data_IF_316756443709
#
_entry.id   IF_316756443709
#
_cell.length_a   1.000
_cell.length_b   1.000
_cell.length_c   1.000
_cell.angle_alpha   90.00
_cell.angle_beta   90.00
_cell.angle_gamma   90.00
#
_symmetry.space_group_name_H-M   'P 1'
#
loop_
_entity.id
_entity.type
_entity.pdbx_description
1 polymer ?
#
# COMPACT_ATOMS: atom_id res chain seq x y z
N UNK A 1 6.49 75.88 -48.16
CA UNK A 1 7.76 74.70 -47.88
C UNK A 1 7.72 74.43 -46.21
N UNK A 2 7.16 73.01 -46.94
CA UNK A 2 7.02 71.76 -44.88
C UNK A 2 8.44 72.19 -44.55
N UNK A 3 8.18 72.10 -43.50
CA UNK A 3 9.27 72.13 -42.02
C UNK A 3 10.13 70.71 -42.38
N UNK A 4 11.09 70.73 -42.69
CA UNK A 4 11.99 69.17 -42.99
C UNK A 4 12.14 68.11 -41.30
N UNK A 5 11.90 68.93 -40.93
CA UNK A 5 11.37 68.29 -38.83
C UNK A 5 10.34 67.68 -39.14
N UNK A 6 8.89 67.97 -39.86
CA UNK A 6 7.84 67.75 -39.96
C UNK A 6 7.96 66.41 -40.86
N UNK A 7 8.33 66.52 -42.04
CA UNK A 7 8.70 65.31 -43.00
C UNK A 7 9.65 63.97 -42.46
N UNK A 8 10.42 64.40 -41.08
CA UNK A 8 11.37 63.61 -40.59
C UNK A 8 10.53 62.49 -39.26
N UNK A 9 9.60 63.87 -38.87
CA UNK A 9 8.69 62.77 -37.73
C UNK A 9 7.46 61.91 -38.12
N UNK A 10 7.12 62.66 -39.30
CA UNK A 10 6.14 61.42 -40.09
C UNK A 10 7.17 60.48 -40.77
N UNK A 11 8.16 60.19 -41.48
CA UNK A 11 9.03 58.96 -41.78
C UNK A 11 9.07 58.59 -40.39
N UNK A 12 9.15 58.61 -39.16
CA UNK A 12 10.01 58.24 -38.03
C UNK A 12 8.27 57.43 -37.30
N UNK A 13 7.04 58.51 -37.42
CA UNK A 13 6.47 57.49 -36.83
C UNK A 13 5.53 56.71 -37.78
N UNK A 14 5.79 56.57 -39.33
CA UNK A 14 4.89 55.61 -39.98
C UNK A 14 6.05 54.28 -39.56
N UNK A 15 7.48 54.12 -39.81
CA UNK A 15 8.41 52.93 -39.11
C UNK A 15 8.09 52.31 -37.95
N UNK A 16 7.09 52.86 -36.63
CA UNK A 16 7.04 52.37 -35.28
C UNK A 16 5.92 51.84 -35.87
N UNK A 17 4.51 51.95 -36.51
CA UNK A 17 3.31 51.57 -36.54
C UNK A 17 3.59 50.37 -37.20
N UNK A 18 4.62 49.75 -38.18
CA UNK A 18 4.58 48.44 -39.38
C UNK A 18 5.36 47.55 -38.19
N UNK A 19 6.70 47.86 -37.66
CA UNK A 19 7.48 46.93 -36.66
C UNK A 19 6.95 46.47 -35.69
N UNK A 20 5.98 47.15 -34.59
CA UNK A 20 5.22 46.79 -33.52
C UNK A 20 4.36 44.85 -33.84
N UNK A 21 3.28 45.06 -35.11
CA UNK A 21 3.11 43.89 -35.28
C UNK A 21 3.27 42.73 -35.82
N UNK A 22 4.55 43.07 -36.35
CA UNK A 22 5.16 41.88 -36.89
C UNK A 22 5.85 41.45 -35.78
N UNK A 23 6.44 42.59 -34.84
CA UNK A 23 7.60 41.55 -33.63
C UNK A 23 6.39 41.35 -32.95
N UNK A 24 5.13 41.29 -32.34
CA UNK A 24 4.02 41.01 -31.21
C UNK A 24 3.65 39.50 -32.07
N UNK A 25 3.50 39.79 -33.61
CA UNK A 25 3.32 38.25 -34.25
C UNK A 25 4.21 36.99 -34.16
N UNK A 26 5.46 37.21 -34.57
CA UNK A 26 7.03 37.16 -34.32
C UNK A 26 7.17 36.16 -32.38
N UNK A 27 6.43 37.11 -31.58
CA UNK A 27 6.52 36.49 -30.37
C UNK A 27 5.66 35.96 -30.31
N UNK A 28 4.16 36.01 -30.52
CA UNK A 28 3.34 35.23 -30.13
C UNK A 28 3.65 33.94 -30.93
N UNK A 29 4.14 33.73 -31.96
CA UNK A 29 4.02 32.24 -32.75
C UNK A 29 5.71 31.50 -32.03
N UNK A 30 7.02 32.29 -31.95
CA UNK A 30 7.96 31.74 -30.53
C UNK A 30 6.94 30.92 -29.18
N UNK A 31 6.26 32.55 -28.89
CA UNK A 31 5.46 31.31 -27.50
C UNK A 31 4.99 30.42 -28.03
N UNK A 32 3.83 30.61 -29.29
CA UNK A 32 3.27 28.90 -29.53
C UNK A 32 4.01 27.64 -29.62
N UNK A 33 5.08 28.08 -30.52
CA UNK A 33 5.94 27.43 -30.37
C UNK A 33 6.83 26.67 -29.26
N UNK A 34 7.20 27.37 -28.18
CA UNK A 34 7.64 27.09 -27.01
C UNK A 34 6.38 25.96 -26.09
N UNK A 35 5.47 26.73 -26.23
CA UNK A 35 3.77 25.91 -25.76
C UNK A 35 3.42 25.02 -26.19
N UNK A 36 3.76 24.50 -27.17
CA UNK A 36 4.00 23.29 -28.20
C UNK A 36 5.24 22.29 -28.15
N UNK A 37 6.01 22.55 -28.10
CA UNK A 37 7.38 22.14 -27.44
C UNK A 37 7.76 21.30 -25.80
N UNK A 38 7.04 22.17 -25.23
CA UNK A 38 6.95 22.62 -23.70
C UNK A 38 5.86 21.25 -23.63
N UNK A 39 4.57 21.06 -24.48
CA UNK A 39 3.32 20.46 -24.39
C UNK A 39 3.69 18.91 -24.88
N UNK A 40 4.83 18.83 -25.73
CA UNK A 40 5.29 17.65 -26.28
C UNK A 40 6.22 16.96 -25.36
N UNK A 41 7.22 17.62 -24.81
CA UNK A 41 8.42 17.23 -24.14
C UNK A 41 7.32 16.73 -22.60
N UNK A 42 6.31 17.26 -21.91
CA UNK A 42 5.58 17.21 -20.75
C UNK A 42 5.05 15.91 -21.32
N UNK A 43 4.45 15.78 -22.49
CA UNK A 43 3.34 14.43 -22.93
C UNK A 43 4.43 13.06 -23.24
N UNK A 44 5.83 13.40 -23.52
CA UNK A 44 6.86 12.68 -23.73
C UNK A 44 7.31 12.30 -22.25
N UNK A 45 7.62 13.17 -21.49
CA UNK A 45 7.79 12.64 -19.98
C UNK A 45 6.88 12.66 -19.05
N UNK A 46 5.46 12.62 -19.70
CA UNK A 46 4.06 11.65 -18.81
C UNK A 46 4.10 10.22 -19.68
N UNK A 47 4.42 10.21 -21.04
CA UNK A 47 4.23 8.73 -21.72
C UNK A 47 5.16 7.86 -21.30
N UNK A 48 6.60 8.50 -21.11
CA UNK A 48 7.56 8.16 -20.70
C UNK A 48 7.67 7.84 -19.19
N UNK A 49 7.24 8.23 -18.18
CA UNK A 49 6.46 7.75 -16.86
C UNK A 49 5.93 7.45 -16.90
N UNK A 50 4.58 7.38 -17.38
CA UNK A 50 3.48 6.22 -17.43
C UNK A 50 4.26 4.77 -17.95
N UNK A 51 5.06 4.63 -19.51
CA UNK A 51 5.63 3.73 -19.61
C UNK A 51 6.94 3.28 -18.58
N UNK A 52 7.61 3.76 -17.79
CA UNK A 52 8.14 3.68 -16.76
C UNK A 52 7.88 2.75 -15.55
N UNK A 53 6.80 3.65 -15.22
CA UNK A 53 6.08 3.35 -13.88
C UNK A 53 5.27 2.03 -14.25
N UNK A 54 4.63 1.48 -15.37
CA UNK A 54 3.92 0.37 -16.00
C UNK A 54 5.15 -0.85 -15.97
N UNK A 55 6.20 -0.49 -16.33
CA UNK A 55 6.98 -1.46 -17.10
C UNK A 55 7.72 -2.38 -15.39
N UNK A 56 7.96 -0.94 -14.54
CA UNK A 56 7.84 -0.90 -13.28
C UNK A 56 7.40 -1.76 -12.33
N UNK A 57 6.19 -1.79 -13.12
CA UNK A 57 5.12 -2.86 -12.15
C UNK A 57 5.37 -4.26 -12.01
N UNK A 58 5.99 -4.81 -13.49
CA UNK A 58 6.14 -6.31 -13.53
C UNK A 58 7.63 -6.59 -12.49
N UNK A 59 8.70 -6.57 -12.17
CA UNK A 59 9.35 -6.91 -11.37
C UNK A 59 8.89 -6.53 -9.51
N UNK A 60 8.30 -5.56 -9.93
CA UNK A 60 7.91 -5.00 -8.51
C UNK A 60 6.72 -6.73 -7.96
N UNK A 61 5.65 -7.22 -8.38
CA UNK A 61 5.05 -8.06 -8.64
C UNK A 61 5.44 -9.33 -8.51
N UNK A 62 6.39 -10.01 -9.27
CA UNK A 62 7.69 -10.74 -9.48
C UNK A 62 8.21 -11.00 -7.59
N UNK A 63 8.88 -9.60 -7.29
CA UNK A 63 9.19 -10.13 -5.83
C UNK A 63 8.19 -9.89 -5.26
N UNK A 64 7.24 -9.41 -5.20
CA UNK A 64 6.07 -9.23 -4.13
C UNK A 64 5.49 -10.56 -4.17
N UNK A 65 5.65 -11.90 -4.87
CA UNK A 65 4.76 -13.01 -5.63
C UNK A 65 5.85 -13.66 -4.43
N UNK A 66 7.01 -13.73 -4.75
CA UNK A 66 8.37 -14.63 -4.13
C UNK A 66 8.21 -14.06 -2.64
N UNK A 67 8.51 -12.93 -2.22
CA UNK A 67 8.47 -12.51 -1.02
C UNK A 67 7.36 -13.44 -0.44
N UNK A 68 5.80 -12.92 -0.67
CA UNK A 68 4.67 -13.99 -0.08
C UNK A 68 4.76 -15.19 0.12
N UNK A 69 5.53 -15.99 -0.88
CA UNK A 69 5.60 -17.26 -0.46
C UNK A 69 6.99 -17.65 0.19
N UNK A 70 8.18 -16.50 0.11
CA UNK A 70 9.08 -17.07 1.33
C UNK A 70 8.57 -16.92 2.63
N UNK A 71 7.78 -15.43 2.75
CA UNK A 71 7.36 -15.28 3.96
C UNK A 71 5.99 -15.98 4.50
N UNK A 72 5.45 -17.21 4.06
CA UNK A 72 4.05 -17.50 4.12
C UNK A 72 4.00 -18.04 5.54
N UNK A 73 4.80 -19.04 5.86
CA UNK A 73 4.89 -19.63 7.22
C UNK A 73 5.08 -18.75 8.45
N UNK A 74 5.60 -17.63 8.48
CA UNK A 74 5.69 -16.54 9.26
C UNK A 74 4.29 -15.76 9.19
N UNK A 75 3.83 -15.49 8.14
CA UNK A 75 2.20 -14.89 8.08
C UNK A 75 1.06 -15.83 9.01
N UNK A 76 1.30 -17.40 8.32
CA UNK A 76 0.67 -18.29 9.66
C UNK A 76 0.59 -18.42 10.56
N UNK A 77 1.99 -18.55 11.45
CA UNK A 77 1.74 -17.93 12.83
C UNK A 77 1.13 -16.67 13.24
N UNK A 78 1.84 -15.52 12.33
CA UNK A 78 1.09 -14.61 13.05
C UNK A 78 -0.57 -14.72 13.06
N UNK A 79 -0.82 -14.96 11.89
CA UNK A 79 -2.44 -14.76 11.61
C UNK A 79 -3.50 -15.71 12.73
N UNK A 80 -2.75 -16.93 13.07
CA UNK A 80 -3.16 -18.42 14.11
C UNK A 80 -2.97 -17.36 15.53
N UNK A 81 -1.86 -16.74 15.65
CA UNK A 81 -1.82 -15.97 16.87
C UNK A 81 -2.35 -15.11 17.42
N UNK A 82 -2.56 -14.00 16.47
CA UNK A 82 -3.75 -13.15 16.53
C UNK A 82 -4.86 -13.70 16.52
N UNK A 83 -5.80 -14.46 15.83
CA UNK A 83 -6.69 -15.70 15.86
C UNK A 83 -7.25 -15.83 17.41
N UNK A 84 -6.09 -16.34 18.09
CA UNK A 84 -5.97 -16.46 19.77
C UNK A 84 -5.98 -15.67 20.54
N UNK A 85 -5.71 -14.66 20.15
CA UNK A 85 -5.71 -13.25 21.38
C UNK A 85 -7.55 -13.00 22.25
N UNK A 86 -6.51 -13.54 23.43
CA UNK A 86 -7.86 -12.98 24.60
C UNK A 86 -8.24 -14.56 24.62
N UNK A 87 -7.82 -15.65 24.25
CA UNK A 87 -8.27 -17.21 24.31
C UNK A 87 -7.02 -17.58 25.30
N UNK A 88 -7.27 -18.20 26.58
CA UNK A 88 -6.92 -18.90 27.95
C UNK A 88 -5.70 -19.73 27.60
N UNK A 89 -5.73 -20.42 26.46
CA UNK A 89 -4.84 -21.66 26.11
C UNK A 89 -3.80 -20.62 24.88
N UNK A 90 -3.85 -19.96 24.10
CA UNK A 90 -3.26 -19.16 23.38
C UNK A 90 -2.68 -19.88 21.94
N UNK A 91 -1.75 -19.25 21.25
CA UNK A 91 -1.67 -20.21 20.40
C UNK A 91 0.02 -20.66 20.28
N UNK A 92 0.54 -21.90 20.30
CA UNK A 92 1.81 -22.57 20.26
C UNK A 92 2.17 -23.03 18.84
N UNK A 93 3.11 -23.13 18.47
CA UNK A 93 3.98 -23.29 17.11
C UNK A 93 4.23 -24.61 17.10
N UNK A 94 5.13 -24.99 18.31
CA UNK A 94 5.22 -26.33 18.82
C UNK A 94 3.96 -27.60 18.83
N UNK A 95 2.97 -27.55 19.13
CA UNK A 95 1.53 -28.11 19.31
C UNK A 95 0.86 -27.99 17.64
N UNK A 96 0.74 -26.26 16.96
CA UNK A 96 0.70 -26.89 15.54
C UNK A 96 1.59 -27.42 14.55
N UNK A 97 2.52 -27.31 15.15
CA UNK A 97 3.88 -28.58 14.22
C UNK A 97 3.40 -29.79 14.15
N UNK A 98 3.39 -30.20 15.83
CA UNK A 98 2.99 -31.42 15.98
C UNK A 98 1.95 -32.04 15.24
N UNK A 99 0.73 -31.19 15.27
CA UNK A 99 -0.72 -31.77 14.52
C UNK A 99 -0.78 -31.46 13.17
N UNK A 100 -0.12 -30.67 12.88
CA UNK A 100 -0.32 -29.98 11.30
C UNK A 100 1.26 -30.47 10.22
N UNK A 101 2.03 -30.63 11.22
CA UNK A 101 3.38 -30.65 10.38
C UNK A 101 3.75 -29.69 9.44
N UNK A 102 4.45 -30.06 8.55
CA UNK A 102 5.67 -28.70 7.96
C UNK A 102 4.46 -28.27 7.01
N UNK A 103 3.55 -28.84 6.84
CA UNK A 103 2.23 -28.85 5.55
C UNK A 103 1.19 -27.71 6.24
N UNK A 104 1.10 -27.76 7.53
CA UNK A 104 0.24 -26.71 7.95
C UNK A 104 0.77 -25.41 7.99
N UNK A 105 1.82 -25.24 7.66
CA UNK A 105 2.53 -23.59 7.41
C UNK A 105 2.56 -23.52 6.20
N UNK A 106 2.33 -24.36 5.15
CA UNK A 106 2.96 -23.73 3.92
C UNK A 106 1.57 -23.85 2.92
N UNK A 107 0.99 -24.93 3.03
CA UNK A 107 -0.27 -25.54 2.21
C UNK A 107 -1.75 -24.31 2.25
N UNK A 108 -1.91 -24.28 3.39
CA UNK A 108 -3.64 -23.52 3.31
C UNK A 108 -3.60 -21.90 3.16
N UNK A 109 -4.22 -21.44 2.49
CA UNK A 109 -3.86 -19.68 2.19
C UNK A 109 -3.01 -19.13 1.26
N UNK A 110 -2.53 -19.66 0.55
CA UNK A 110 -0.95 -19.16 -0.46
C UNK A 110 -1.81 -18.66 -1.48
N UNK A 111 -2.58 -19.12 -2.21
CA UNK A 111 -2.76 -18.63 -3.58
C UNK A 111 -4.15 -17.69 -3.10
N UNK A 112 -4.94 -17.86 -2.18
CA UNK A 112 -5.56 -16.04 -1.96
C UNK A 112 -4.25 -14.87 -1.59
N UNK A 113 -3.04 -15.13 -0.67
CA UNK A 113 -2.56 -14.36 -0.21
C UNK A 113 -1.30 -13.82 -1.30
N UNK A 114 -0.99 -14.91 -2.39
CA UNK A 114 -0.19 -13.78 -3.83
C UNK A 114 -1.48 -13.46 -4.48
N UNK A 115 -2.78 -14.19 -4.43
CA UNK A 115 -3.93 -13.12 -5.37
C UNK A 115 -3.62 -11.86 -4.69
N UNK A 116 -4.10 -11.28 -3.33
CA UNK A 116 -4.37 -10.43 -2.49
C UNK A 116 -2.96 -9.37 -2.60
N UNK A 117 -2.13 -9.85 -2.70
CA UNK A 117 -0.38 -9.12 -2.69
C UNK A 117 -0.17 -8.67 -4.02
N UNK A 118 -0.86 -9.16 -5.73
CA UNK A 118 -0.89 -8.75 -7.08
C UNK A 118 -1.79 -7.23 -6.48
N UNK A 119 -3.51 -8.10 -6.26
CA UNK A 119 -4.73 -6.85 -6.22
C UNK A 119 -4.04 -5.32 -5.42
N UNK A 120 -3.49 -5.62 -4.47
CA UNK A 120 -3.17 -4.39 -3.31
C UNK A 120 -2.62 -3.61 -4.25
N UNK A 121 -0.83 -4.23 -4.62
CA UNK A 121 -0.06 -3.74 -5.40
C UNK A 121 -0.87 -3.24 -6.38
N UNK A 122 -1.38 -3.21 -7.24
CA UNK A 122 -2.17 -2.76 -8.49
C UNK A 122 -3.27 -1.39 -8.07
N UNK A 123 -3.92 -1.99 -6.57
CA UNK A 123 -4.44 -0.63 -6.43
C UNK A 123 -3.98 0.26 -6.07
N UNK A 124 -2.65 0.48 -5.46
CA UNK A 124 -1.91 1.39 -4.73
C UNK A 124 -1.40 2.33 -5.88
N UNK A 125 -1.01 1.60 -6.71
CA UNK A 125 -0.38 2.46 -7.92
C UNK A 125 -1.43 3.02 -8.67
N UNK A 126 -2.83 2.65 -9.11
CA UNK A 126 -3.52 3.29 -9.36
C UNK A 126 -4.41 4.53 -8.76
N UNK A 127 -4.60 4.40 -7.18
CA UNK A 127 -5.87 5.40 -6.71
C UNK A 127 -4.80 6.56 -5.59
N UNK A 128 -3.19 5.81 -5.52
CA UNK A 128 -2.35 6.58 -4.52
C UNK A 128 -2.08 7.92 -5.45
N UNK A 129 -1.90 7.82 -6.81
CA UNK A 129 -1.84 9.10 -7.66
C UNK A 129 -3.11 9.90 -7.78
N UNK A 130 -4.17 9.27 -8.36
CA UNK A 130 -5.35 9.84 -8.50
C UNK A 130 -6.19 10.42 -7.22
N UNK A 131 -5.96 9.90 -6.02
CA UNK A 131 -5.90 10.49 -4.65
C UNK A 131 -5.36 11.63 -4.87
N UNK A 132 -3.68 12.05 -4.62
CA UNK A 132 -3.27 12.60 -4.75
C UNK A 132 -3.43 13.99 -5.06
N UNK A 133 -3.73 13.80 -6.75
CA UNK A 133 -4.52 14.95 -7.55
C UNK A 133 -5.22 15.49 -7.38
N UNK A 134 -6.43 15.02 -6.82
CA UNK A 134 -7.99 15.32 -6.87
C UNK A 134 -8.01 16.16 -5.16
N UNK A 135 -7.18 15.51 -4.22
CA UNK A 135 -6.74 16.16 -2.99
C UNK A 135 -5.81 17.37 -2.71
N UNK A 136 -4.80 17.27 -3.51
CA UNK A 136 -4.06 18.47 -3.11
C UNK A 136 -3.48 19.00 -4.58
N UNK A 137 -4.62 19.16 -5.58
CA UNK A 137 -4.21 19.56 -7.05
C UNK A 137 -2.82 19.29 -7.74
N UNK A 138 -1.97 18.45 -7.17
CA UNK A 138 -0.54 18.06 -7.66
C UNK A 138 -0.29 17.27 -7.96
N UNK A 139 0.71 16.19 -8.52
CA UNK A 139 1.14 15.18 -8.92
C UNK A 139 1.38 14.32 -7.59
N UNK A 140 1.78 13.01 -7.18
CA UNK A 140 1.89 12.91 -5.76
C UNK A 140 3.56 13.12 -5.65
N UNK A 141 4.46 12.96 -6.69
CA UNK A 141 5.76 13.68 -6.67
C UNK A 141 6.06 14.75 -5.88
N UNK A 142 5.01 15.54 -6.03
CA UNK A 142 4.91 16.94 -5.63
C UNK A 142 4.66 17.02 -4.31
N UNK A 143 3.82 16.01 -4.18
CA UNK A 143 3.42 16.39 -2.46
C UNK A 143 4.32 16.49 -1.35
N UNK A 144 3.67 17.27 -0.09
CA UNK A 144 4.47 16.88 1.08
C UNK A 144 4.40 15.98 1.58
N UNK A 145 5.14 15.09 2.68
CA UNK A 145 5.11 13.93 3.27
C UNK A 145 3.69 13.93 4.48
N UNK A 146 3.30 14.74 4.40
CA UNK A 146 1.88 15.10 5.32
C UNK A 146 1.03 14.67 4.04
N UNK A 147 1.08 15.70 3.08
CA UNK A 147 -0.07 15.06 2.00
C UNK A 147 -0.33 13.90 1.68
N UNK A 148 0.95 13.00 1.17
CA UNK A 148 1.09 11.92 0.91
C UNK A 148 0.83 10.58 2.22
N UNK A 149 1.00 11.09 3.14
CA UNK A 149 0.31 10.43 4.06
C UNK A 149 -1.17 10.29 4.21
N UNK A 150 -1.50 11.18 3.92
CA UNK A 150 -3.27 11.27 3.99
C UNK A 150 -4.07 11.19 2.68
N UNK A 151 -3.41 11.57 1.73
CA UNK A 151 -3.65 10.71 0.10
C UNK A 151 -3.53 8.90 0.13
N UNK A 152 -2.26 8.91 0.97
CA UNK A 152 -2.06 7.28 1.32
C UNK A 152 -3.13 6.39 1.82
N UNK A 153 -3.60 7.23 3.44
CA UNK A 153 -4.59 6.49 3.85
C UNK A 153 -5.97 6.78 3.37
N UNK A 154 -6.46 7.58 2.56
CA UNK A 154 -7.51 7.64 1.57
C UNK A 154 -7.95 6.93 0.92
N UNK A 155 -6.27 6.43 0.22
CA UNK A 155 -6.21 5.26 -1.08
C UNK A 155 -6.54 3.91 -0.59
N UNK A 156 -6.15 3.63 1.06
CA UNK A 156 -6.98 2.52 1.30
C UNK A 156 -8.07 1.91 1.59
N UNK A 157 -9.10 3.07 1.05
CA UNK A 157 -10.59 2.79 1.21
C UNK A 157 -10.55 1.62 0.05
N UNK A 158 -10.64 1.99 -1.40
CA UNK A 158 -10.75 1.21 -2.14
C UNK A 158 -9.79 0.18 -2.78
N UNK A 159 -8.37 -0.09 -2.20
CA UNK A 159 -7.57 -1.05 -2.13
C UNK A 159 -8.44 -2.16 -1.00
N UNK A 160 -8.65 -1.80 0.28
CA UNK A 160 -9.23 -2.65 1.04
C UNK A 160 -10.73 -3.47 0.44
N UNK A 161 -11.69 -2.49 -0.25
CA UNK A 161 -12.35 -2.85 -0.79
C UNK A 161 -12.40 -4.25 -1.81
N UNK A 162 -11.46 -3.93 -2.74
CA UNK A 162 -10.81 -4.93 -3.62
C UNK A 162 -10.23 -6.30 -3.11
N UNK A 163 -9.33 -5.90 -1.96
CA UNK A 163 -8.97 -7.26 -0.91
C UNK A 163 -9.55 -7.90 -0.49
N UNK A 164 -10.38 -7.35 -0.04
CA UNK A 164 -11.52 -8.06 1.08
C UNK A 164 -11.93 -9.84 0.95
N UNK A 165 -12.49 -10.05 -0.41
CA UNK A 165 -12.92 -11.22 -0.32
C UNK A 165 -11.64 -12.79 -0.13
N UNK A 166 -10.59 -11.69 -0.82
CA UNK A 166 -8.98 -12.59 -0.92
C UNK A 166 -8.64 -12.72 0.22
N UNK A 167 -8.11 -11.66 1.41
CA UNK A 167 -7.99 -11.64 2.94
C UNK A 167 -9.41 -12.44 3.70
N UNK A 168 -10.25 -12.55 3.33
CA UNK A 168 -11.25 -13.45 4.09
C UNK A 168 -10.90 -15.02 3.82
N UNK A 169 -10.92 -14.84 2.49
CA UNK A 169 -10.61 -16.44 2.10
C UNK A 169 -9.53 -17.42 2.23
N UNK A 170 -8.51 -16.32 2.81
CA UNK A 170 -7.07 -16.64 2.95
C UNK A 170 -7.65 -17.25 4.66
N UNK A 171 -7.39 -16.25 5.65
CA UNK A 171 -7.54 -16.19 6.79
C UNK A 171 -8.69 -17.62 7.06
N UNK A 172 -9.75 -17.68 6.13
CA UNK A 172 -10.57 -19.09 6.56
C UNK A 172 -10.05 -20.09 6.39
N UNK A 173 -9.54 -20.12 5.60
CA UNK A 173 -8.57 -21.12 4.57
C UNK A 173 -7.47 -21.78 5.60
N UNK A 174 -6.22 -20.29 6.33
CA UNK A 174 -5.78 -20.89 7.52
C UNK A 174 -5.96 -21.47 8.78
N UNK A 175 -7.76 -21.19 9.10
CA UNK A 175 -8.25 -21.62 10.23
C UNK A 175 -9.02 -22.42 9.94
N UNK A 176 -9.19 -23.44 8.93
CA UNK A 176 -9.80 -24.46 8.44
C UNK A 176 -9.19 -25.31 8.64
N UNK A 177 -8.92 -26.04 10.21
CA UNK A 177 -8.50 -27.31 10.58
C UNK A 177 -9.11 -28.60 10.42
N UNK A 178 -10.45 -28.39 9.95
CA UNK A 178 -10.68 -30.15 9.17
C UNK A 178 -10.71 -30.13 7.74
N UNK A 179 -9.63 -29.04 7.15
CA UNK A 179 -9.92 -29.47 5.88
C UNK A 179 -11.53 -29.36 5.09
N UNK A 180 -12.46 -28.66 5.13
CA UNK A 180 -13.79 -28.94 4.70
C UNK A 180 -13.63 -28.54 3.61
N UNK A 181 -12.96 -27.20 2.92
CA UNK A 181 -12.48 -26.92 1.48
C UNK A 181 -12.30 -27.21 0.49
N UNK A 182 -10.89 -28.32 1.56
CA UNK A 182 -9.62 -29.10 0.53
C UNK A 182 -9.03 -28.05 -0.15
N UNK A 183 -8.87 -27.22 0.75
CA UNK A 183 -7.51 -25.88 0.01
C UNK A 183 -8.49 -25.04 -0.61
N UNK A 184 -9.60 -25.31 -1.34
CA UNK A 184 -10.18 -24.46 -2.77
C UNK A 184 -10.82 -22.94 -1.93
N UNK A 185 -9.54 -22.10 -2.52
CA UNK A 185 -10.78 -20.45 -1.79
C UNK A 185 -11.69 -20.20 -2.49
N UNK A 186 -12.41 -20.67 -3.95
CA UNK A 186 -13.44 -20.32 -4.52
C UNK A 186 -14.53 -20.85 -3.90
N UNK A 187 -13.96 -22.45 -3.39
CA UNK A 187 -15.55 -23.05 -2.64
C UNK A 187 -15.38 -22.14 -1.51
N UNK A 188 -14.36 -21.89 -0.98
CA UNK A 188 -14.85 -21.07 0.52
C UNK A 188 -15.12 -19.67 0.26
N UNK A 189 -15.35 -19.18 -0.70
CA UNK A 189 -16.07 -17.41 -1.29
C UNK A 189 -17.63 -17.75 -1.57
N UNK A 190 -17.60 -19.22 -2.19
CA UNK A 190 -18.96 -19.26 -2.65
C UNK A 190 -19.94 -19.98 -1.61
N UNK A 191 -19.47 -20.38 -0.89
CA UNK A 191 -20.07 -21.00 1.00
C UNK A 191 -20.44 -19.87 1.66
N UNK A 192 -19.15 -18.84 1.61
CA UNK A 192 -19.49 -17.41 2.03
C UNK A 192 -20.39 -16.37 1.93
N UNK A 193 -20.49 -16.28 0.77
CA UNK A 193 -21.58 -15.83 0.07
C UNK A 193 -23.23 -16.46 0.18
N UNK A 194 -23.19 -17.30 0.08
CA UNK A 194 -24.35 -18.49 0.09
C UNK A 194 -25.06 -18.42 1.17
N UNK A 195 -23.89 -18.13 2.53
CA UNK A 195 -24.51 -18.52 3.97
C UNK A 195 -24.40 -17.06 4.63
N UNK A 196 -24.20 -15.88 4.14
CA UNK A 196 -23.53 -14.89 4.78
C UNK A 196 -23.86 -13.69 3.61
N UNK A 197 -24.27 -13.99 2.52
CA UNK A 197 -24.28 -12.81 1.69
C UNK A 197 -23.12 -11.93 1.40
N UNK A 198 -22.88 -10.89 0.92
CA UNK A 198 -22.06 -10.01 0.89
C UNK A 198 -21.04 -9.50 1.89
N UNK A 199 -22.37 -9.64 3.18
CA UNK A 199 -22.06 -9.31 4.12
C UNK A 199 -20.78 -10.47 4.55
N UNK A 200 -20.55 -11.96 4.48
CA UNK A 200 -19.98 -12.75 4.30
C UNK A 200 -18.15 -12.57 4.03
N UNK A 201 -18.52 -12.02 2.83
CA UNK A 201 -16.99 -11.61 2.02
C UNK A 201 -16.22 -10.22 2.67
N UNK A 202 -17.09 -9.62 3.10
CA UNK A 202 -16.25 -8.31 4.15
C UNK A 202 -16.25 -8.46 5.21
N UNK A 203 -16.34 -9.37 6.22
CA UNK A 203 -16.32 -9.75 7.44
C UNK A 203 -14.86 -9.59 7.73
N UNK A 204 -14.69 -8.48 9.30
CA UNK A 204 -13.49 -7.92 9.59
C UNK A 204 -12.75 -6.70 8.65
N UNK A 205 -13.83 -5.99 7.86
CA UNK A 205 -13.57 -4.67 6.95
C UNK A 205 -12.93 -3.68 7.86
N UNK A 206 -13.53 -3.69 8.54
CA UNK A 206 -13.17 -2.25 9.70
C UNK A 206 -11.99 -2.65 10.49
N UNK A 207 -11.75 -3.74 10.66
CA UNK A 207 -10.50 -3.92 11.33
C UNK A 207 -8.74 -4.21 9.87
N UNK A 208 -9.44 -4.50 8.96
CA UNK A 208 -8.72 -4.29 7.95
C UNK A 208 -7.99 -3.08 7.03
N UNK A 209 -9.55 -2.15 7.17
CA UNK A 209 -9.37 -0.38 6.95
C UNK A 209 -8.55 0.51 7.79
N UNK A 210 -8.51 -0.15 9.59
CA UNK A 210 -7.82 0.18 10.21
C UNK A 210 -6.01 0.12 10.38
N UNK A 211 -6.35 -1.38 10.15
CA UNK A 211 -4.70 -1.52 10.17
C UNK A 211 -3.91 -1.01 8.46
N UNK A 212 -4.34 -0.95 7.61
CA UNK A 212 -4.17 -0.32 6.34
C UNK A 212 -3.96 1.33 6.62
N UNK A 213 -4.80 1.91 6.99
CA UNK A 213 -5.12 3.32 7.48
C UNK A 213 -3.53 3.67 8.15
N UNK A 214 -3.66 2.95 9.78
CA UNK A 214 -2.45 3.91 10.37
C UNK A 214 -1.18 3.33 10.17
N UNK A 215 -0.87 1.89 9.47
CA UNK A 215 0.10 1.65 8.82
C UNK A 215 0.69 2.80 7.75
N UNK A 216 0.10 2.93 6.65
CA UNK A 216 0.19 3.95 5.52
C UNK A 216 0.47 5.50 6.44
N UNK A 217 -0.44 6.05 7.37
CA UNK A 217 -0.09 7.06 7.38
C UNK A 217 1.00 7.38 8.57
N UNK A 218 1.62 6.57 9.22
CA UNK A 218 2.24 6.47 10.10
C UNK A 218 3.48 6.35 9.68
N UNK A 219 3.93 5.19 8.46
CA UNK A 219 4.94 4.95 7.55
C UNK A 219 5.49 6.31 7.05
N UNK A 220 4.28 6.87 6.34
CA UNK A 220 4.57 8.07 5.35
C UNK A 220 5.10 9.23 6.41
N UNK A 221 4.01 9.50 7.72
CA UNK A 221 4.31 10.47 8.32
C UNK A 221 5.79 10.45 9.37
N UNK A 222 6.66 9.07 9.49
CA UNK A 222 8.18 8.72 9.98
C UNK A 222 9.05 8.62 9.06
N UNK A 223 8.26 8.54 8.04
CA UNK A 223 9.47 7.99 7.24
C UNK A 223 10.87 9.60 6.87
N UNK A 224 10.54 10.33 7.17
CA UNK A 224 11.63 11.52 6.85
C UNK A 224 11.96 11.80 7.94
N UNK A 225 11.56 11.40 8.80
CA UNK A 225 12.75 11.75 10.26
C UNK A 225 13.45 10.61 10.48
N UNK A 226 13.30 8.99 10.33
CA UNK A 226 13.82 8.15 10.28
C UNK A 226 14.67 8.20 9.38
N UNK A 227 15.00 8.76 8.13
CA UNK A 227 15.75 8.82 7.22
C UNK A 227 17.11 9.78 7.23
N UNK A 228 16.41 11.02 8.03
CA UNK A 228 17.35 12.11 9.12
C UNK A 228 18.07 11.63 9.75
N UNK A 229 17.51 10.85 10.56
CA UNK A 229 18.16 10.19 12.04
C UNK A 229 19.30 9.19 11.67
N UNK A 230 18.65 8.39 10.73
CA UNK A 230 19.37 6.82 10.20
C UNK A 230 20.59 7.44 9.34
N UNK A 231 20.24 8.05 8.45
CA UNK A 231 20.85 7.98 7.32
C UNK A 231 22.19 8.61 7.62
N UNK A 232 22.61 9.77 8.26
CA UNK A 232 23.61 10.84 8.45
C UNK A 232 24.73 9.58 9.50
N UNK A 233 24.15 8.80 10.22
CA UNK A 233 25.26 8.16 11.16
C UNK A 233 25.81 7.10 10.13
N UNK A 234 24.69 6.48 9.57
CA UNK A 234 24.88 4.87 8.80
C UNK A 234 25.95 5.55 7.85
N UNK A 235 25.66 6.69 7.15
CA UNK A 235 26.98 6.84 5.93
C UNK A 235 28.30 7.32 6.52
N UNK A 236 28.35 8.41 7.37
CA UNK A 236 29.77 8.78 8.02
C UNK A 236 30.54 7.18 8.78
N UNK A 237 29.97 6.58 8.89
CA UNK A 237 30.41 4.98 9.09
C UNK A 237 30.88 4.02 7.75
N UNK A 238 30.57 4.49 6.91
CA UNK A 238 30.76 3.74 5.68
C UNK A 238 29.50 3.06 4.99
N UNK A 239 28.80 2.94 5.82
CA UNK A 239 27.37 2.47 5.49
C UNK A 239 26.91 3.13 3.53
N UNK A 240 26.46 2.08 2.82
CA UNK A 240 26.40 2.24 1.47
C UNK A 240 24.83 3.13 1.69
N UNK A 241 24.54 4.16 0.69
CA UNK A 241 23.26 5.39 1.19
C UNK A 241 22.37 4.59 1.04
N UNK A 242 22.27 3.87 -0.02
CA UNK A 242 20.94 2.58 -0.42
C UNK A 242 20.60 1.77 1.29
N UNK A 243 21.69 1.27 1.81
CA UNK A 243 21.68 0.48 2.66
C UNK A 243 21.18 1.46 4.31
N UNK A 244 21.46 2.36 3.86
CA UNK A 244 21.14 3.69 5.45
C UNK A 244 19.38 3.53 5.04
N UNK A 245 19.09 3.96 4.14
CA UNK A 245 18.03 4.48 3.63
C UNK A 245 17.09 3.18 3.91
N UNK A 246 17.83 1.84 3.31
CA UNK A 246 16.54 0.75 3.82
C UNK A 246 15.95 0.52 5.08
N UNK A 247 17.20 0.72 5.67
CA UNK A 247 17.29 0.61 7.48
C UNK A 247 16.54 1.71 7.83
N UNK A 248 16.32 3.04 7.30
CA UNK A 248 15.57 4.03 7.81
C UNK A 248 13.90 3.78 7.53
N UNK A 249 14.08 2.94 5.72
CA UNK A 249 12.44 2.68 5.61
C UNK A 249 11.96 1.45 6.90
N UNK A 250 12.75 0.71 7.49
CA UNK A 250 12.39 -0.41 7.98
C UNK A 250 11.97 -0.20 9.34
N UNK A 251 13.17 0.81 9.89
CA UNK A 251 12.05 1.60 11.43
C UNK A 251 11.16 1.82 11.05
N UNK A 252 10.81 3.29 9.93
CA UNK A 252 9.59 3.60 9.57
C UNK A 252 8.29 2.36 9.79
N UNK A 253 8.65 1.32 9.00
CA UNK A 253 7.77 0.40 8.30
C UNK A 253 7.50 -0.68 10.44
N UNK A 254 8.51 -0.96 11.11
CA UNK A 254 8.19 -1.03 12.61
C UNK A 254 7.68 -0.54 13.72
N UNK A 255 8.02 0.96 13.55
CA UNK A 255 7.43 1.19 14.38
C UNK A 255 5.73 1.97 13.84
N UNK A 256 5.36 1.74 12.43
CA UNK A 256 3.87 1.40 11.74
C UNK A 256 3.01 0.40 12.43
N UNK A 257 3.88 -0.52 13.05
CA UNK A 257 3.46 -2.00 13.37
C UNK A 257 2.24 -1.60 14.38
N UNK A 258 3.08 -0.80 15.37
CA UNK A 258 2.51 -0.79 16.70
C UNK A 258 0.55 0.13 16.90
N UNK A 259 0.36 1.15 16.08
CA UNK A 259 -1.04 1.67 15.78
C UNK A 259 -1.67 0.64 14.88
N UNK A 260 -1.17 -0.32 13.69
CA UNK A 260 -1.80 -0.82 13.05
C UNK A 260 -2.38 -2.74 14.06
N UNK A 261 -1.50 -3.10 14.75
CA UNK A 261 -1.30 -3.92 15.09
C UNK A 261 -2.78 -4.43 15.81
N UNK A 262 -3.33 -3.38 16.56
CA UNK A 262 -4.64 -3.51 17.51
C UNK A 262 -5.80 -3.85 16.16
N UNK A 263 -5.63 -3.31 14.61
CA UNK A 263 -6.32 -3.64 14.24
C UNK A 263 -6.87 -4.99 13.52
N UNK A 264 -5.58 -5.52 13.34
CA UNK A 264 -5.08 -6.67 13.04
C UNK A 264 -5.65 -7.88 13.65
N UNK A 265 -5.41 -7.74 15.09
CA UNK A 265 -5.29 -8.78 16.14
C UNK A 265 -7.60 -9.09 16.19
N UNK A 266 -8.21 -7.57 16.32
CA UNK A 266 -9.45 -7.34 16.01
C UNK A 266 -9.83 -8.04 15.09
N UNK A 267 -9.31 -8.13 14.29
CA UNK A 267 -9.84 -8.40 12.92
C UNK A 267 -9.73 -9.67 13.03
N UNK A 268 -8.54 -10.25 13.54
CA UNK A 268 -8.14 -11.99 12.94
C UNK A 268 -9.46 -12.48 14.43
N UNK A 269 -9.40 -12.26 15.50
CA UNK A 269 -10.78 -12.38 16.50
C UNK A 269 -11.83 -12.60 15.41
N UNK A 270 -12.69 -11.62 15.08
CA UNK A 270 -13.76 -11.14 14.43
C UNK A 270 -14.06 -12.70 13.46
N UNK A 271 -13.58 -12.41 12.60
CA UNK A 271 -13.21 -13.54 11.66
C UNK A 271 -13.15 -14.93 12.26
N UNK A 272 -12.10 -15.64 12.92
CA UNK A 272 -12.47 -16.55 13.36
C UNK A 272 -13.70 -17.03 14.32
N UNK A 273 -14.39 -15.93 14.74
CA UNK A 273 -15.68 -16.33 15.27
C UNK A 273 -16.90 -16.15 14.40
N UNK A 274 -17.13 -15.50 13.09
CA UNK A 274 -17.38 -15.69 12.31
C UNK A 274 -17.38 -17.02 11.80
N UNK A 275 -16.19 -17.71 11.32
CA UNK A 275 -16.04 -18.57 10.39
C UNK A 275 -16.30 -20.33 11.64
N UNK A 276 -16.29 -20.15 12.93
CA UNK A 276 -15.98 -20.66 13.69
C UNK A 276 -17.84 -21.15 13.75
N UNK A 277 -18.27 -20.48 14.09
CA UNK A 277 -20.48 -20.10 14.26
C UNK A 277 -20.96 -19.52 12.79
N UNK A 278 -21.87 -20.36 12.31
CA UNK A 278 -22.35 -20.47 11.24
C UNK A 278 -23.52 -19.66 11.47
N UNK A 279 -24.16 -19.60 12.73
CA UNK A 279 -25.08 -18.43 12.69
C UNK A 279 -24.78 -17.04 13.46
N UNK A 280 -23.54 -17.01 13.60
CA UNK A 280 -23.77 -15.59 13.45
C UNK A 280 -23.31 -14.54 12.60
N UNK A 281 -23.71 -13.17 12.92
CA UNK A 281 -24.09 -12.40 11.57
C UNK A 281 -22.74 -12.46 11.20
N UNK A 282 -22.98 -11.58 9.38
CA UNK A 282 -21.35 -11.28 8.80
C UNK A 282 -21.56 -9.89 8.51
N UNK A 283 -21.61 -8.78 9.44
CA UNK A 283 -21.67 -7.30 9.48
C UNK A 283 -21.36 -6.93 8.36
N UNK A 284 -20.00 -7.37 7.72
CA UNK A 284 -19.09 -6.37 6.58
C UNK A 284 -18.90 -5.21 6.84
N UNK A 285 -19.38 -3.90 5.62
CA UNK A 285 -18.96 -3.03 6.07
C UNK A 285 -20.39 -2.06 6.07
N UNK A 286 -20.36 -2.12 7.53
CA UNK A 286 -21.79 -1.52 8.22
C UNK A 286 -21.02 -1.04 9.64
N UNK A 287 -22.05 0.46 9.68
CA UNK A 287 -21.40 0.82 11.30
C UNK A 287 -21.53 -0.34 12.54
N UNK A 288 -22.53 -1.83 12.24
CA UNK A 288 -22.68 -2.75 13.64
C UNK A 288 -21.26 -3.47 13.36
N UNK A 289 -20.70 -3.46 12.35
CA UNK A 289 -19.20 -4.21 11.78
C UNK A 289 -18.36 -3.68 12.72
N UNK A 290 -18.57 -2.19 12.54
CA UNK A 290 -17.47 -1.50 13.81
C UNK A 290 -17.82 -1.35 15.17
N UNK A 291 -18.90 -1.21 15.47
CA UNK A 291 -19.61 -1.65 16.77
C UNK A 291 -18.60 -3.20 17.14
N UNK A 292 -18.82 -4.13 16.64
CA UNK A 292 -18.53 -5.39 16.77
C UNK A 292 -17.13 -5.37 17.05
N UNK A 293 -16.34 -4.78 16.01
CA UNK A 293 -14.62 -4.25 16.30
C UNK A 293 -14.44 -4.03 17.54
N UNK A 294 -15.42 -2.93 17.82
CA UNK A 294 -15.10 -2.10 19.03
C UNK A 294 -15.69 -3.16 20.53
N UNK A 295 -16.52 -3.68 20.59
CA UNK A 295 -16.53 -4.69 21.43
C UNK A 295 -15.60 -6.05 21.70
N UNK A 296 -14.74 -6.05 20.86
CA UNK A 296 -14.29 -7.44 20.43
C UNK A 296 -12.82 -6.94 21.20
N UNK A 297 -12.32 -5.68 20.88
CA UNK A 297 -11.06 -5.13 21.96
C UNK A 297 -11.52 -4.67 22.74
N UNK A 298 -12.68 -4.66 23.23
CA UNK A 298 -13.30 -4.48 24.65
C UNK A 298 -13.08 -5.72 25.36
N UNK A 299 -13.85 -6.53 25.04
CA UNK A 299 -13.48 -8.20 25.57
C UNK A 299 -11.88 -8.32 25.58
N UNK A 300 -11.48 -8.77 24.43
CA UNK A 300 -9.65 -8.42 24.40
C UNK A 300 -9.04 -7.62 25.55
N UNK A 301 -9.58 -6.79 25.69
CA UNK A 301 -8.49 -5.92 26.62
C UNK A 301 -9.16 -6.31 28.10
N UNK A 302 -10.66 -6.97 28.42
CA UNK A 302 -10.88 -7.01 29.87
C UNK A 302 -10.34 -8.98 30.30
N UNK A 303 -10.22 -9.72 29.32
CA UNK A 303 -9.63 -10.67 29.49
C UNK A 303 -7.80 -11.03 29.84
N UNK A 304 -7.54 -10.01 28.45
CA UNK A 304 -5.94 -10.25 28.80
C UNK A 304 -5.03 -9.16 28.61
N UNK A 305 -5.73 -7.87 28.94
CA UNK A 305 -5.31 -6.39 29.42
C UNK A 305 -5.08 -6.15 27.80
N UNK A 306 -4.05 -4.25 27.73
CA UNK A 306 -3.65 -3.91 26.78
C UNK A 306 -2.55 -4.92 25.81
N UNK A 307 -1.93 -5.72 26.66
CA UNK A 307 -1.30 -6.77 25.68
C UNK A 307 -1.66 -7.70 24.95
N UNK A 308 -2.70 -7.96 24.84
CA UNK A 308 -3.78 -8.42 24.12
C UNK A 308 -4.16 -7.84 22.79
N UNK A 309 -3.99 -6.84 22.62
CA UNK A 309 -4.14 -6.29 21.74
C UNK A 309 -3.09 -6.26 20.45
N UNK A 310 -1.90 -6.80 21.17
CA UNK A 310 -0.65 -6.47 20.68
C UNK A 310 -0.46 -8.09 20.41
N UNK A 311 -0.97 -9.13 20.77
CA UNK A 311 -1.12 -10.75 20.34
C UNK A 311 -0.30 -10.78 19.07
N UNK A 312 0.98 -11.41 19.19
CA UNK A 312 1.36 -11.61 17.55
C UNK A 312 2.85 -10.49 17.41
N UNK A 313 2.69 -9.59 17.87
CA UNK A 313 3.37 -8.06 17.20
C UNK A 313 4.59 -9.14 16.66
N UNK A 314 5.36 -9.92 17.63
CA UNK A 314 6.55 -10.42 16.91
C UNK A 314 6.60 -10.84 15.65
N UNK A 315 5.80 -12.24 15.82
CA UNK A 315 5.35 -12.58 14.06
C UNK A 315 5.53 -11.23 13.17
N UNK A 316 4.04 -10.27 13.64
CA UNK A 316 4.18 -9.65 12.90
C UNK A 316 5.29 -8.51 12.03
N UNK A 317 6.04 -8.38 13.39
CA UNK A 317 7.29 -7.70 13.11
C UNK A 317 8.16 -8.38 12.13
N UNK A 318 8.01 -9.49 12.42
CA UNK A 318 9.34 -10.41 11.41
C UNK A 318 8.05 -10.52 10.36
N UNK A 319 7.15 -10.34 10.08
CA UNK A 319 6.76 -10.80 8.47
C UNK A 319 6.91 -9.30 7.82
N UNK A 320 6.27 -8.26 8.15
CA UNK A 320 6.65 -6.86 7.65
C UNK A 320 8.20 -6.51 7.42
N UNK A 321 9.07 -6.64 8.37
CA UNK A 321 10.09 -6.81 8.45
C UNK A 321 11.15 -7.68 7.25
N UNK A 322 10.82 -8.63 7.72
CA UNK A 322 11.29 -9.41 6.76
C UNK A 322 10.89 -9.49 5.33
N UNK A 323 9.67 -9.38 4.97
CA UNK A 323 9.45 -8.85 3.64
C UNK A 323 9.65 -7.70 2.84
N UNK A 324 9.70 -6.42 3.89
CA UNK A 324 10.72 -5.54 3.68
C UNK A 324 11.87 -5.72 2.99
N UNK A 325 12.96 -6.66 3.59
CA UNK A 325 14.28 -6.98 3.07
C UNK A 325 14.21 -7.87 2.10
N UNK A 326 13.19 -8.49 1.74
CA UNK A 326 13.24 -9.47 0.61
C UNK A 326 12.86 -8.88 -0.82
N UNK A 327 11.89 -7.83 -0.37
CA UNK A 327 11.21 -6.88 -1.45
C UNK A 327 12.92 -6.03 -1.49
N UNK A 328 13.52 -5.33 -0.87
CA UNK A 328 14.42 -4.71 -1.44
C UNK A 328 15.74 -5.59 -1.98
N UNK A 329 15.82 -6.98 -1.74
CA UNK A 329 16.93 -7.53 -2.63
C UNK A 329 15.96 -8.11 -3.98
N UNK A 330 15.07 -8.14 -4.04
CA UNK A 330 14.12 -9.09 -4.75
C UNK A 330 13.80 -8.08 -5.89
N UNK A 331 13.48 -7.17 -5.26
CA UNK A 331 12.95 -5.65 -7.01
C UNK A 331 14.36 -5.37 -7.66
N UNK A 332 15.86 -4.98 -7.23
CA UNK A 332 16.56 -5.28 -8.13
C UNK A 332 17.22 -6.14 -9.08
N UNK A 333 16.51 -7.78 -8.32
CA UNK A 333 17.30 -8.82 -8.90
C UNK A 333 16.06 -8.98 -10.64
N UNK A 334 14.93 -8.57 -10.01
CA UNK A 334 14.03 -9.00 -11.10
C UNK A 334 14.49 -8.02 -12.07
N UNK A 335 14.03 -6.73 -11.64
CA UNK A 335 14.71 -5.50 -13.05
C UNK A 335 16.03 -6.19 -13.70
N UNK A 336 16.77 -6.00 -12.72
CA UNK A 336 17.85 -6.33 -14.08
C UNK A 336 17.69 -7.89 -14.72
N UNK A 337 16.76 -8.98 -13.96
CA UNK A 337 16.60 -10.18 -14.81
C UNK A 337 15.78 -9.80 -16.25
N UNK A 338 14.89 -8.80 -15.74
CA UNK A 338 13.73 -8.35 -16.75
C UNK A 338 14.38 -7.09 -17.54
N UNK A 339 15.51 -6.62 -18.05
CA UNK A 339 16.04 -5.80 -18.55
C UNK A 339 15.47 -4.17 -18.13
N UNK A 340 14.92 -4.15 -16.90
CA UNK A 340 14.02 -2.62 -16.99
C UNK A 340 14.65 -1.94 -15.70
N UNK A 341 15.25 -0.87 -15.69
CA UNK A 341 15.65 -0.08 -15.04
C UNK A 341 14.63 0.71 -13.94
N UNK A 342 14.94 -0.19 -12.96
CA UNK A 342 14.33 0.62 -11.51
C UNK A 342 14.99 1.71 -11.04
N UNK A 343 14.48 2.92 -11.44
CA UNK A 343 14.75 4.44 -10.36
C UNK A 343 14.26 4.09 -9.19
N UNK A 344 15.03 3.81 -7.96
CA UNK A 344 14.50 4.00 -6.30
C UNK A 344 14.04 4.98 -6.41
N UNK A 345 12.50 4.81 -5.67
CA UNK A 345 11.57 5.32 -5.43
C UNK A 345 12.17 6.63 -4.26
#
# INVERSE_FOLDING_TARGET
MLNLKDMMEARLEAGKGQRQPQQQLQQAQVQAQMQAQCGEKLAGVRAYSAQSAASTLAPLTAAAVSTAVIMYPVDVMRALTMASAGTKEGFSVTAHYQKHGVKGFVSKGVLPEIAKSTVMRVSKFFFFPVICNNLHGKPAKDCSVGQKAIAGALATVPEIIMISPLEVAKIGMQLDHENKFKNNSRVFIQEMYKTRGVGGLYVGWAGMQWRQCFWTGTFFATLQWWKNTVEPPMVNVGVPNAVATLVAGFLAGFFATFPNAPGDVVRSVVQKRVFADPTRPAYGISPAGVAEHITVAKEIVASSGIRGLYSGLGFKAMHLGGSGALMAVLVPFFSNVMGINYGGV
#
